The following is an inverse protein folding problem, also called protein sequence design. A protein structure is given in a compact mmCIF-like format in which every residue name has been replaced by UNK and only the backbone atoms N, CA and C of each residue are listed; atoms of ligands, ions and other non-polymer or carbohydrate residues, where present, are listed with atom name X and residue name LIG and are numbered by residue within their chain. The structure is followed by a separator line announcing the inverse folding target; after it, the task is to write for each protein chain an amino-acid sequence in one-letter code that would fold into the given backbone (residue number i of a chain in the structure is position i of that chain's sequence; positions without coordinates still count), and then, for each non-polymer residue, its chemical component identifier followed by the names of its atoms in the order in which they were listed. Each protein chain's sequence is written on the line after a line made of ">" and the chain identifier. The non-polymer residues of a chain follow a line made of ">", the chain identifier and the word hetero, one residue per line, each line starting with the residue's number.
data_IF_376514207121
#
_entry.id   IF_376514207121
#
_cell.length_a   1.000
_cell.length_b   1.000
_cell.length_c   1.000
_cell.angle_alpha   90.00
_cell.angle_beta   90.00
_cell.angle_gamma   90.00
#
_symmetry.space_group_name_H-M   'P 1'
#
loop_
_entity.id
_entity.type
_entity.pdbx_description
1 polymer ?
#
# COMPACT_ATOMS: atom_id res chain seq x y z
N UNK A 1 -7.14 21.34 -13.18
CA UNK A 1 -7.39 20.32 -12.12
C UNK A 1 -6.70 20.48 -10.80
N UNK A 2 -6.99 20.95 -9.98
CA UNK A 2 -6.51 21.14 -8.15
C UNK A 2 -6.13 20.04 -7.52
N UNK A 3 -4.65 20.08 -7.10
CA UNK A 3 -4.29 18.82 -6.07
C UNK A 3 -3.74 19.37 -5.01
N UNK A 4 -4.43 18.72 -4.27
CA UNK A 4 -3.89 18.67 -2.77
C UNK A 4 -3.17 17.64 -2.29
N UNK A 5 -1.92 17.99 -1.35
CA UNK A 5 -0.45 17.16 -1.10
C UNK A 5 -0.17 16.77 0.45
N UNK A 6 0.11 15.68 0.50
CA UNK A 6 0.02 15.44 2.03
C UNK A 6 1.84 15.93 2.16
N UNK A 7 2.24 17.49 2.42
CA UNK A 7 3.22 17.54 2.57
C UNK A 7 4.18 17.60 3.85
N UNK A 8 5.10 17.63 3.96
CA UNK A 8 6.21 17.57 5.56
C UNK A 8 5.90 16.68 6.21
N UNK A 9 6.42 15.58 6.34
CA UNK A 9 6.15 14.01 6.82
C UNK A 9 7.74 13.92 7.96
N UNK A 10 7.64 13.15 9.14
CA UNK A 10 8.76 13.04 9.40
C UNK A 10 9.22 11.34 9.71
N UNK A 11 10.15 11.17 8.14
CA UNK A 11 10.47 9.78 7.48
C UNK A 11 10.47 8.82 8.62
N UNK A 12 10.27 8.82 9.89
CA UNK A 12 10.41 7.46 10.80
C UNK A 12 9.10 7.45 10.66
N UNK A 13 7.78 7.98 10.99
CA UNK A 13 6.05 8.11 11.47
C UNK A 13 5.70 8.35 9.94
N UNK A 14 6.18 8.13 8.83
CA UNK A 14 6.04 8.59 7.58
C UNK A 14 4.14 7.65 7.30
N UNK A 15 4.51 6.07 7.47
CA UNK A 15 3.26 5.31 7.23
C UNK A 15 2.32 6.01 8.03
N UNK A 16 2.07 6.19 9.28
CA UNK A 16 1.15 6.94 10.33
C UNK A 16 0.86 8.20 9.92
N UNK A 17 1.63 9.00 9.26
CA UNK A 17 1.10 10.50 9.53
C UNK A 17 0.52 10.71 8.23
N UNK A 18 0.95 10.15 7.29
CA UNK A 18 0.17 9.81 5.66
C UNK A 18 -0.85 9.35 5.58
N UNK A 19 -1.43 8.19 6.49
CA UNK A 19 -2.54 7.56 6.31
C UNK A 19 -3.50 8.57 7.13
N UNK A 20 -3.21 9.03 8.51
CA UNK A 20 -3.86 9.99 9.31
C UNK A 20 -4.58 10.78 7.75
N UNK A 21 -3.38 11.86 7.71
CA UNK A 21 -3.73 12.93 6.46
C UNK A 21 -4.93 12.48 5.41
N UNK A 22 -4.08 10.93 4.65
CA UNK A 22 -5.49 10.89 3.74
C UNK A 22 -6.52 10.64 4.08
N UNK A 23 -6.64 9.94 5.06
CA UNK A 23 -7.97 9.61 5.89
C UNK A 23 -8.95 10.82 5.81
N UNK A 24 -8.14 12.11 6.71
CA UNK A 24 -8.90 13.21 6.77
C UNK A 24 -9.22 14.07 5.26
N UNK A 25 -8.28 13.99 4.15
CA UNK A 25 -8.34 14.41 2.89
C UNK A 25 -9.57 13.63 2.18
N UNK A 26 -9.55 12.49 2.13
CA UNK A 26 -10.62 11.74 1.86
C UNK A 26 -12.11 12.24 2.55
N UNK A 27 -12.27 11.88 3.54
CA UNK A 27 -13.56 12.91 4.51
C UNK A 27 -13.69 14.37 3.88
N UNK A 28 -13.31 15.29 4.17
CA UNK A 28 -13.25 16.81 3.29
C UNK A 28 -13.54 16.12 1.95
N UNK A 29 -13.36 15.81 0.73
CA UNK A 29 -13.58 15.17 -0.48
C UNK A 29 -14.38 14.96 -0.43
N UNK A 30 -15.31 13.78 0.38
CA UNK A 30 -16.42 13.19 0.40
C UNK A 30 -17.87 14.36 0.73
N UNK A 31 -17.52 15.13 1.63
CA UNK A 31 -17.83 16.41 2.46
C UNK A 31 -18.34 17.64 1.32
N UNK A 32 -17.15 17.93 0.75
CA UNK A 32 -17.37 18.88 -0.42
C UNK A 32 -17.34 18.31 -1.70
N UNK A 33 -17.40 17.33 -1.98
CA UNK A 33 -17.97 16.69 -3.42
C UNK A 33 -16.53 17.12 -4.41
N UNK A 34 -15.50 16.90 -3.55
CA UNK A 34 -14.32 17.28 -4.22
C UNK A 34 -14.10 16.59 -6.05
N UNK A 35 -13.54 17.42 -7.13
CA UNK A 35 -12.86 16.60 -8.01
C UNK A 35 -11.69 16.87 -8.04
N UNK A 36 -11.27 17.33 -7.23
CA UNK A 36 -9.67 17.23 -6.67
C UNK A 36 -8.94 15.76 -6.84
N UNK A 37 -7.62 15.49 -7.32
CA UNK A 37 -6.42 14.76 -6.90
C UNK A 37 -5.95 14.47 -5.77
N UNK A 38 -5.98 13.81 -5.24
CA UNK A 38 -4.81 13.89 -3.59
C UNK A 38 -3.32 13.34 -4.09
N UNK A 39 -2.46 14.29 -3.28
CA UNK A 39 -1.21 13.25 -4.02
C UNK A 39 -0.80 12.73 -2.65
N UNK A 40 -0.42 11.48 -2.37
CA UNK A 40 0.25 10.76 -1.10
C UNK A 40 1.99 10.89 -1.28
N UNK A 41 1.89 12.18 -1.85
CA UNK A 41 3.95 12.00 -2.17
C UNK A 41 4.23 10.89 -2.64
N UNK A 42 5.22 10.12 -1.52
CA UNK A 42 6.47 10.13 -1.44
C UNK A 42 6.09 8.21 -1.38
N UNK A 43 4.69 8.18 -0.80
CA UNK A 43 4.34 7.00 -0.15
C UNK A 43 3.59 6.11 -0.99
N UNK A 44 4.42 5.54 -1.86
CA UNK A 44 3.86 4.71 -3.76
C UNK A 44 2.99 4.01 -3.68
N UNK A 45 3.45 3.09 -2.32
CA UNK A 45 2.23 2.28 -2.41
C UNK A 45 0.81 2.43 -2.02
N UNK A 46 0.52 3.59 -0.93
CA UNK A 46 -0.49 4.44 -0.43
C UNK A 46 -0.90 4.94 -1.69
N UNK A 47 -0.43 5.32 -2.43
CA UNK A 47 -0.83 5.97 -3.48
C UNK A 47 -1.70 5.21 -5.02
N UNK A 48 -0.60 4.06 -5.17
CA UNK A 48 -1.10 3.14 -5.66
C UNK A 48 -2.51 2.41 -5.25
N UNK A 49 -1.95 2.35 -4.62
CA UNK A 49 -3.37 1.66 -3.66
C UNK A 49 -4.80 2.23 -3.74
N UNK A 50 -4.84 3.43 -3.49
CA UNK A 50 -5.61 4.06 -2.88
C UNK A 50 -6.53 5.14 -4.07
N UNK A 51 -5.76 5.06 -5.40
CA UNK A 51 -5.69 6.02 -7.00
C UNK A 51 -5.65 7.38 -6.35
N UNK A 52 -4.43 7.85 -6.18
CA UNK A 52 -3.87 8.94 -5.45
C UNK A 52 -2.66 9.60 -6.50
N UNK A 53 -2.02 10.46 -6.86
CA UNK A 53 -0.96 10.87 -7.37
C UNK A 53 0.19 10.67 -6.51
N UNK A 54 1.50 10.33 -7.33
CA UNK A 54 2.86 10.50 -6.48
C UNK A 54 3.51 11.55 -6.57
N UNK A 55 4.51 12.15 -5.76
CA UNK A 55 5.31 12.73 -5.81
C UNK A 55 7.05 11.74 -5.58
N UNK A 56 7.66 11.89 -6.91
CA UNK A 56 8.79 10.77 -6.57
C UNK A 56 9.94 11.06 -6.20
N UNK A 57 10.29 11.07 -4.66
CA UNK A 57 11.57 12.05 -3.91
C UNK A 57 12.69 11.15 -3.90
N UNK A 58 12.15 9.55 -3.74
CA UNK A 58 13.31 8.85 -3.76
C UNK A 58 14.66 8.60 -4.73
N UNK A 59 15.75 8.38 -3.80
CA UNK A 59 16.97 8.74 -4.53
C UNK A 59 17.79 7.34 -4.21
N UNK A 60 19.00 6.74 -4.54
CA UNK A 60 19.89 5.44 -3.97
C UNK A 60 21.07 6.62 -3.30
N UNK A 61 20.97 8.01 -3.13
CA UNK A 61 21.93 9.26 -3.30
C UNK A 61 21.89 9.83 -1.58
N UNK A 62 19.83 9.65 -1.27
CA UNK A 62 19.08 10.12 -0.12
C UNK A 62 19.93 9.42 1.21
N UNK A 63 20.23 10.34 2.44
CA UNK A 63 21.31 9.91 2.94
C UNK A 63 21.10 8.41 3.59
N UNK A 64 21.99 7.82 3.91
CA UNK A 64 21.84 6.55 4.41
C UNK A 64 21.58 6.39 5.80
N UNK A 65 20.63 5.44 5.90
CA UNK A 65 20.35 4.94 7.48
C UNK A 65 21.29 5.89 8.32
N UNK A 66 20.99 4.97 9.81
CA UNK A 66 22.04 5.72 10.66
C UNK A 66 23.50 4.47 10.65
N UNK A 67 23.54 3.65 9.95
CA UNK A 67 24.12 2.63 9.64
C UNK A 67 25.20 2.67 8.60
N UNK A 68 25.48 3.99 7.75
CA UNK A 68 25.82 4.49 6.71
C UNK A 68 25.63 3.15 5.80
N UNK A 69 24.82 2.53 5.55
CA UNK A 69 24.19 1.52 4.63
C UNK A 69 23.26 1.90 3.32
N UNK A 70 23.83 2.56 2.20
CA UNK A 70 22.85 2.61 1.02
C UNK A 70 21.80 1.67 0.97
N UNK A 71 20.29 2.05 1.15
CA UNK A 71 19.13 0.92 0.96
C UNK A 71 18.33 1.61 -0.29
N UNK A 72 18.12 0.75 -1.36
CA UNK A 72 17.70 1.06 -2.59
C UNK A 72 15.92 0.42 -2.28
N UNK A 73 15.12 1.39 -2.49
CA UNK A 73 13.91 1.19 -2.83
C UNK A 73 13.33 1.69 -3.71
N UNK A 74 13.73 2.07 -4.96
CA UNK A 74 13.19 2.29 -6.03
C UNK A 74 12.67 1.23 -7.09
N UNK A 75 12.56 0.20 -6.83
CA UNK A 75 11.76 -0.74 -7.60
C UNK A 75 10.13 -0.38 -7.06
N UNK A 76 9.94 0.10 -5.70
CA UNK A 76 8.42 0.25 -5.95
C UNK A 76 7.97 1.32 -6.75
N UNK A 77 9.19 2.59 -6.88
CA UNK A 77 8.88 4.03 -8.20
C UNK A 77 8.69 3.37 -9.42
N UNK A 78 9.51 2.20 -9.31
CA UNK A 78 9.06 1.18 -11.08
C UNK A 78 7.19 0.86 -11.07
N UNK A 79 7.22 0.19 -10.04
CA UNK A 79 5.67 -0.58 -9.60
C UNK A 79 4.85 0.20 -9.77
N UNK A 80 5.01 1.37 -8.44
CA UNK A 80 4.08 2.50 -8.81
C UNK A 80 3.91 3.31 -9.69
N UNK A 81 4.62 3.63 -10.72
CA UNK A 81 4.07 4.51 -11.89
C UNK A 81 3.95 3.84 -12.82
N UNK A 82 4.02 1.96 -12.80
CA UNK A 82 3.32 1.58 -13.92
C UNK A 82 1.91 1.06 -13.60
N UNK A 83 1.71 0.73 -12.56
CA UNK A 83 0.34 1.00 -12.10
C UNK A 83 -0.23 1.36 -12.21
N UNK A 84 0.04 3.03 -12.20
CA UNK A 84 -0.52 4.30 -12.94
C UNK A 84 -1.15 3.83 -14.09
N UNK A 85 -0.45 3.60 -15.17
CA UNK A 85 -0.65 2.78 -16.28
C UNK A 85 -2.31 2.36 -16.30
N UNK A 86 -2.10 1.10 -15.70
CA UNK A 86 -3.28 0.11 -15.14
C UNK A 86 -4.14 1.02 -14.70
N UNK A 87 -4.14 1.62 -13.87
CA UNK A 87 -5.32 2.23 -13.03
C UNK A 87 -4.69 3.81 -12.55
N UNK A 88 -4.94 4.41 -13.12
CA UNK A 88 -4.77 5.75 -13.07
C UNK A 88 -5.20 6.81 -11.82
N UNK A 89 -4.99 7.48 -10.87
CA UNK A 89 -5.28 8.39 -9.82
C UNK A 89 -6.17 8.79 -10.48
N UNK A 90 -7.39 9.36 -8.88
CA UNK A 90 -8.90 9.55 -9.43
C UNK A 90 -9.26 10.13 -8.45
N UNK A 91 -10.42 11.24 -8.92
CA UNK A 91 -10.70 12.57 -8.41
C UNK A 91 -11.67 11.86 -6.71
N UNK A 92 -11.11 12.79 -5.69
CA UNK A 92 -11.80 12.41 -4.45
C UNK A 92 -13.50 12.02 -4.15
N UNK A 93 -14.17 12.67 -5.02
CA UNK A 93 -15.70 12.10 -5.05
C UNK A 93 -16.04 11.26 -6.36
N UNK A 94 -14.43 10.23 -6.97
CA UNK A 94 -15.02 9.45 -7.93
C UNK A 94 -15.72 7.84 -7.53
N UNK A 95 -15.58 7.90 -5.95
CA UNK A 95 -15.98 6.76 -5.16
C UNK A 95 -16.58 6.91 -4.18
N UNK A 96 -17.16 5.87 -3.19
CA UNK A 96 -17.52 6.28 -1.58
C UNK A 96 -16.03 5.76 -0.89
N UNK A 97 -16.07 6.62 0.09
CA UNK A 97 -14.69 6.25 0.88
C UNK A 97 -15.57 5.52 2.32
N UNK A 98 -14.74 4.55 3.00
CA UNK A 98 -14.64 4.20 3.93
C UNK A 98 -13.76 4.42 4.94
N UNK A 99 -13.26 4.80 5.78
CA UNK A 99 -12.19 4.96 7.34
C UNK A 99 -12.59 3.93 8.36
N UNK A 100 -11.66 3.31 8.67
CA UNK A 100 -12.25 2.34 9.90
C UNK A 100 -11.89 3.33 11.41
N UNK A 101 -13.02 2.87 12.19
CA UNK A 101 -12.91 3.36 13.35
C UNK A 101 -11.84 2.90 14.19
N UNK A 102 -11.10 1.44 13.94
CA UNK A 102 -10.14 1.30 14.71
C UNK A 102 -9.03 2.04 14.46
N UNK A 103 -8.25 2.80 15.22
CA UNK A 103 -6.64 3.65 15.49
C UNK A 103 -5.83 2.91 15.67
N UNK A 104 -4.73 2.63 14.74
CA UNK A 104 -3.62 2.14 15.50
C UNK A 104 -2.45 3.29 15.46
N UNK A 105 -1.88 2.89 16.68
CA UNK A 105 -0.80 3.82 17.41
C UNK A 105 0.56 3.37 16.67
N UNK A 106 1.56 4.40 16.14
CA UNK A 106 2.89 4.73 16.17
C UNK A 106 4.00 5.04 17.07
N UNK A 107 5.36 4.92 17.01
CA UNK A 107 6.14 5.60 18.01
C UNK A 107 7.41 5.91 17.74
N UNK A 108 8.27 7.03 17.80
CA UNK A 108 9.34 6.99 17.28
C UNK A 108 9.94 7.81 18.39
N UNK A 109 11.70 7.43 18.92
CA UNK A 109 12.32 8.41 19.92
C UNK A 109 13.32 9.14 18.68
N UNK A 110 13.43 10.24 18.81
CA UNK A 110 13.87 11.15 17.89
C UNK A 110 15.23 11.59 18.76
N UNK A 111 16.59 10.95 18.86
CA UNK A 111 17.53 12.00 19.08
C UNK A 111 17.89 13.57 18.78
N UNK A 112 18.60 14.18 18.88
CA UNK A 112 18.66 15.64 18.80
C UNK A 112 19.50 15.21 17.36
N UNK A 113 18.91 16.32 16.87
CA UNK A 113 19.87 16.17 15.36
C UNK A 113 19.58 15.42 14.28
N UNK A 114 18.44 14.43 14.87
CA UNK A 114 18.34 13.21 13.93
C UNK A 114 16.87 13.29 12.76
N UNK A 115 16.55 14.78 13.32
CA UNK A 115 15.33 14.74 11.81
C UNK A 115 15.47 16.52 11.71
N UNK A 116 14.87 17.08 10.57
CA UNK A 116 15.03 17.81 10.09
C UNK A 116 13.96 19.02 11.10
N UNK A 117 12.99 17.93 11.63
CA UNK A 117 11.87 18.15 13.12
C UNK A 117 12.65 18.83 13.99
N UNK A 118 13.14 19.92 14.43
CA UNK A 118 13.85 20.36 15.91
C UNK A 118 13.23 20.25 16.81
N UNK A 119 11.78 20.72 16.69
CA UNK A 119 10.40 20.40 18.13
C UNK A 119 10.45 18.94 18.26
N UNK A 120 10.42 17.45 17.30
CA UNK A 120 10.93 16.67 17.57
C UNK A 120 12.31 15.87 18.43
N UNK A 121 13.05 17.02 18.82
CA UNK A 121 14.49 16.46 19.30
C UNK A 121 14.40 16.26 20.71
N UNK A 122 14.84 15.30 21.10
CA UNK A 122 14.95 14.34 22.47
C UNK A 122 13.56 13.87 22.57
N UNK A 123 12.92 13.64 22.23
CA UNK A 123 11.71 13.59 22.59
C UNK A 123 11.17 12.02 21.74
N UNK A 124 10.03 11.40 22.47
CA UNK A 124 9.47 10.05 21.86
C UNK A 124 7.61 11.02 21.29
N UNK A 125 7.75 10.70 19.73
CA UNK A 125 7.27 11.49 19.25
C UNK A 125 5.39 10.14 18.96
N UNK A 126 4.49 10.38 18.80
CA UNK A 126 3.48 9.36 18.72
C UNK A 126 2.50 9.97 17.47
N UNK A 127 2.31 8.98 16.89
CA UNK A 127 1.05 9.67 15.48
C UNK A 127 0.31 8.25 15.63
N UNK A 128 -1.13 8.33 15.17
CA UNK A 128 -2.41 7.69 15.52
C UNK A 128 -2.45 8.14 13.94
N UNK A 129 -3.79 6.80 13.34
CA UNK A 129 -3.77 6.67 12.51
C UNK A 129 -5.10 5.75 12.13
N UNK A 130 -6.61 5.47 11.31
CA UNK A 130 -6.64 4.80 11.01
C UNK A 130 -6.52 2.99 10.77
N UNK A 131 -6.97 2.49 10.94
CA UNK A 131 -6.09 0.85 10.85
C UNK A 131 -6.68 0.70 9.21
N UNK A 132 -7.92 0.87 8.67
CA UNK A 132 -7.92 0.55 6.97
C UNK A 132 -8.50 1.81 6.61
N UNK A 133 -8.26 1.86 5.00
CA UNK A 133 -9.15 2.76 4.21
C UNK A 133 -9.51 1.86 3.26
N UNK A 134 -10.75 2.63 2.25
CA UNK A 134 -11.56 1.78 1.60
C UNK A 134 -11.94 2.90 0.68
N UNK A 135 -11.91 2.60 -0.84
CA UNK A 135 -12.11 3.72 -1.71
C UNK A 135 -12.75 2.78 -2.91
N UNK A 136 -14.67 3.49 -2.92
CA UNK A 136 -14.87 2.19 -4.04
C UNK A 136 -15.56 0.64 -3.04
N UNK A 137 -15.32 0.52 -2.02
CA UNK A 137 -14.94 -1.02 -1.64
C UNK A 137 -15.54 -0.86 -0.14
N UNK A 138 -16.02 -1.98 0.65
CA UNK A 138 -16.37 -1.97 1.68
C UNK A 138 -15.00 -1.99 2.54
N UNK A 139 -14.42 -1.85 4.12
CA UNK A 139 -13.37 -2.15 4.82
C UNK A 139 -13.07 -3.36 4.32
N UNK A 140 -11.37 -3.96 4.66
CA UNK A 140 -11.16 -5.44 4.11
C UNK A 140 -11.22 -5.81 5.68
N UNK A 141 -11.51 -7.28 5.70
CA UNK A 141 -11.30 -7.63 7.06
C UNK A 141 -9.62 -8.41 7.29
N UNK A 142 -8.95 -8.15 8.26
CA UNK A 142 -7.86 -7.94 8.75
C UNK A 142 -7.38 -8.96 9.93
N UNK A 143 -6.68 -9.92 10.11
CA UNK A 143 -6.33 -11.26 11.18
C UNK A 143 -5.12 -11.20 10.97
N UNK A 144 -4.43 -10.63 12.19
CA UNK A 144 -3.14 -10.51 12.69
C UNK A 144 -2.88 -11.17 14.41
N UNK A 145 -1.48 -11.50 14.08
CA UNK A 145 -1.18 -12.07 15.50
C UNK A 145 -0.58 -10.97 16.27
N UNK A 146 -1.03 -10.23 17.39
CA UNK A 146 -0.30 -8.84 18.02
C UNK A 146 -0.65 -7.53 17.33
N UNK A 147 0.33 -6.99 16.69
CA UNK A 147 -0.25 -5.68 16.23
C UNK A 147 -0.26 -6.08 14.53
N UNK A 148 -1.29 -5.00 14.19
CA UNK A 148 -1.74 -5.01 12.64
C UNK A 148 -0.88 -3.78 11.74
N UNK A 149 -0.64 -4.25 10.49
CA UNK A 149 -0.26 -3.37 9.80
C UNK A 149 -1.54 -2.17 9.29
N UNK A 150 -1.23 -1.06 8.77
CA UNK A 150 -2.28 -0.16 7.94
C UNK A 150 -2.70 -0.76 6.69
N UNK A 151 -3.93 -0.99 6.30
CA UNK A 151 -4.07 -1.82 5.08
C UNK A 151 -5.17 -0.69 4.16
N UNK A 152 -4.54 -0.35 2.96
CA UNK A 152 -5.90 0.37 2.15
C UNK A 152 -6.75 -0.76 0.51
N UNK A 153 -7.42 -0.75 0.51
CA UNK A 153 -7.89 -1.17 -0.79
C UNK A 153 -8.77 -0.55 -1.29
N UNK A 154 -8.89 -0.13 -3.06
CA UNK A 154 -9.76 0.42 -3.78
C UNK A 154 -10.71 -0.48 -4.74
N UNK A 155 -11.07 0.32 -5.42
CA UNK A 155 -11.90 -0.38 -6.82
C UNK A 155 -11.63 1.43 -7.80
N UNK A 156 -10.99 1.25 -8.46
CA UNK A 156 -10.53 2.43 -9.49
C UNK A 156 -11.69 2.36 -10.44
N UNK A 157 -11.85 3.44 -11.13
CA UNK A 157 -13.23 3.96 -11.97
C UNK A 157 -13.41 3.49 -13.20
N UNK A 158 -11.90 2.12 -13.81
CA UNK A 158 -11.95 1.60 -14.74
C UNK A 158 -12.31 -0.01 -14.68
N UNK A 159 -12.13 -0.30 -12.98
CA UNK A 159 -12.24 -2.08 -12.56
C UNK A 159 -11.51 -2.18 -12.32
N UNK A 160 -10.13 -1.95 -12.34
CA UNK A 160 -8.99 -2.44 -11.11
C UNK A 160 -8.78 -1.72 -10.31
N UNK A 161 -9.02 -3.46 -9.52
CA UNK A 161 -8.92 -3.32 -7.84
C UNK A 161 -7.17 -3.22 -6.92
N UNK A 162 -7.13 -2.46 -6.28
CA UNK A 162 -5.88 -2.22 -5.34
C UNK A 162 -5.91 -3.47 -3.75
N UNK A 163 -5.04 -3.45 -3.69
CA UNK A 163 -4.60 -4.05 -1.70
C UNK A 163 -3.30 -3.63 -1.46
N UNK A 164 -3.10 -2.93 -0.95
CA UNK A 164 -2.07 -2.67 -0.03
C UNK A 164 -2.08 -2.81 1.49
N UNK A 165 -0.61 -3.29 2.21
CA UNK A 165 -0.92 -3.57 3.14
C UNK A 165 0.91 -2.15 3.88
N UNK A 166 0.88 -1.46 4.72
CA UNK A 166 1.84 -0.95 5.00
C UNK A 166 2.62 -1.06 6.86
N UNK A 167 3.47 -0.38 6.58
CA UNK A 167 4.52 -1.21 7.80
C UNK A 167 3.97 -0.13 9.22
N UNK A 168 4.85 -0.58 10.52
CA UNK A 168 4.29 -0.26 11.33
C UNK A 168 5.92 0.51 12.20
N UNK A 169 6.07 1.56 12.73
CA UNK A 169 7.13 1.93 13.87
C UNK A 169 6.31 1.94 15.41
N UNK A 170 7.25 1.59 16.30
CA UNK A 170 7.23 1.39 17.42
C UNK A 170 8.54 1.81 17.90
N UNK A 171 8.93 2.94 19.24
CA UNK A 171 10.09 2.43 19.74
C UNK A 171 10.77 1.37 20.15
N UNK A 172 9.51 0.09 20.51
CA UNK A 172 10.22 -0.78 21.17
C UNK A 172 11.03 -1.56 19.77
N UNK A 173 9.98 -1.54 19.13
CA UNK A 173 10.06 -2.98 17.48
C UNK A 173 10.96 -2.47 16.61
N UNK A 174 10.95 -0.81 16.36
CA UNK A 174 11.40 0.06 15.06
C UNK A 174 10.35 -0.14 13.87
N UNK A 175 11.10 -0.29 13.10
CA UNK A 175 10.23 -0.25 11.65
C UNK A 175 9.72 -2.23 10.91
N UNK A 176 8.62 -2.42 11.25
CA UNK A 176 8.55 -3.68 10.47
C UNK A 176 6.90 -3.67 9.91
N UNK A 177 7.30 -4.12 8.74
CA UNK A 177 5.26 -5.12 8.11
C UNK A 177 4.95 -6.05 9.26
N UNK A 178 3.94 -6.06 10.26
CA UNK A 178 3.60 -7.28 10.46
C UNK A 178 2.52 -8.09 9.65
N UNK A 179 2.56 -9.21 9.84
CA UNK A 179 1.92 -10.47 8.95
C UNK A 179 0.66 -10.36 9.72
N UNK A 180 0.09 -10.08 8.20
CA UNK A 180 -1.91 -10.61 8.49
C UNK A 180 -1.83 -10.68 7.58
N UNK A 181 -3.12 -11.89 7.81
CA UNK A 181 -4.31 -12.46 6.74
C UNK A 181 -5.70 -11.29 6.55
N UNK A 182 -5.39 -10.97 4.95
CA UNK A 182 -6.20 -9.57 4.42
C UNK A 182 -7.40 -10.41 4.08
N UNK A 183 -8.64 -9.70 4.18
CA UNK A 183 -9.89 -10.09 3.39
C UNK A 183 -10.62 -9.32 2.54
N UNK A 184 -10.80 -9.21 1.43
CA UNK A 184 -10.98 -8.02 0.68
C UNK A 184 -12.34 -8.55 -0.26
N UNK A 185 -13.39 -7.70 0.23
CA UNK A 185 -14.41 -8.10 -0.30
C UNK A 185 -15.17 -7.79 -2.27
N UNK A 186 -13.90 -8.18 -3.18
CA UNK A 186 -14.09 -7.86 -3.81
C UNK A 186 -13.83 -9.05 -5.21
N UNK A 187 -14.99 -9.29 -6.03
CA UNK A 187 -14.37 -9.72 -7.24
C UNK A 187 -13.68 -9.59 -8.03
N UNK A 188 -12.43 -10.44 -8.02
CA UNK A 188 -11.51 -9.76 -9.20
C UNK A 188 -11.34 -10.61 -10.46
N UNK A 189 -12.37 -11.35 -10.65
CA UNK A 189 -12.27 -12.51 -12.30
C UNK A 189 -12.63 -11.26 -13.33
N UNK A 190 -11.39 -11.52 -14.41
CA UNK A 190 -11.07 -10.64 -15.11
C UNK A 190 -10.71 -9.27 -14.78
N UNK A 191 -10.53 -8.89 -13.68
CA UNK A 191 -9.65 -7.59 -13.38
C UNK A 191 -8.65 -7.74 -13.25
N UNK A 192 -7.65 -6.30 -13.03
CA UNK A 192 -6.53 -6.69 -13.13
C UNK A 192 -6.58 -5.61 -12.02
N UNK A 193 -5.83 -6.62 -10.59
CA UNK A 193 -5.94 -6.71 -9.45
C UNK A 193 -4.22 -6.38 -9.31
N UNK A 194 -4.08 -4.56 -8.41
CA UNK A 194 -2.70 -4.68 -7.86
C UNK A 194 -2.82 -5.00 -6.46
N UNK A 195 -1.47 -5.68 -5.79
CA UNK A 195 -1.06 -6.11 -4.86
C UNK A 195 0.16 -5.57 -4.22
N UNK A 196 -0.02 -4.52 -2.98
CA UNK A 196 1.66 -3.95 -2.98
C UNK A 196 1.69 -3.99 -1.52
N UNK A 197 2.57 -4.36 -1.04
CA UNK A 197 3.52 -4.58 0.13
C UNK A 197 3.55 -6.09 0.88
N UNK A 198 4.25 -6.27 1.61
CA UNK A 198 4.54 -7.68 2.48
C UNK A 198 2.99 -8.13 3.01
N UNK A 199 2.30 -9.36 2.73
CA UNK A 199 1.03 -10.36 3.30
C UNK A 199 1.54 -10.84 4.10
N UNK A 200 0.84 -11.63 5.25
CA UNK A 200 1.09 -12.89 5.27
C UNK A 200 0.79 -14.07 4.16
N UNK A 201 -0.92 -13.71 4.00
CA UNK A 201 -2.18 -13.77 3.16
C UNK A 201 -2.80 -12.60 2.19
N UNK A 202 -3.53 -12.65 1.29
CA UNK A 202 -4.71 -12.19 0.85
C UNK A 202 -5.31 -12.59 0.19
N UNK A 203 -6.82 -12.61 0.56
CA UNK A 203 -8.13 -13.67 -0.23
C UNK A 203 -9.19 -12.75 -1.04
N UNK A 204 -9.14 -12.79 -2.29
CA UNK A 204 -10.69 -12.01 -2.54
C UNK A 204 -11.48 -13.26 -3.40
N UNK A 205 -12.55 -12.32 -3.64
CA UNK A 205 -14.15 -13.33 -4.40
C UNK A 205 -13.11 -13.69 -5.82
N UNK A 206 -13.84 -14.56 -6.28
CA UNK A 206 -13.67 -14.99 -7.75
C UNK A 206 -15.38 -15.38 -8.10
N UNK A 207 -15.65 -15.34 -9.45
CA UNK A 207 -16.55 -16.04 -10.07
C UNK A 207 -16.20 -17.63 -9.94
N UNK A 208 -17.06 -18.67 -9.99
CA UNK A 208 -17.11 -19.78 -10.41
C UNK A 208 -16.03 -20.11 -11.72
N UNK A 209 -15.30 -21.52 -12.29
CA UNK A 209 -14.53 -21.44 -12.75
C UNK A 209 -13.38 -20.81 -13.71
N UNK A 210 -12.67 -20.18 -12.55
CA UNK A 210 -11.50 -19.61 -12.56
C UNK A 210 -10.46 -20.82 -13.72
N UNK A 211 -9.96 -20.49 -14.67
CA UNK A 211 -9.60 -21.18 -15.58
C UNK A 211 -7.81 -21.30 -15.07
N UNK A 212 -7.15 -19.52 -15.10
CA UNK A 212 -5.79 -19.10 -14.97
C UNK A 212 -5.84 -18.24 -13.76
N UNK A 213 -4.48 -18.29 -13.51
CA UNK A 213 -4.15 -16.70 -12.52
C UNK A 213 -2.67 -16.49 -13.14
N UNK A 214 -2.81 -15.63 -13.69
CA UNK A 214 -1.40 -14.41 -14.03
C UNK A 214 -0.66 -13.89 -12.92
N UNK A 215 0.21 -13.79 -12.68
CA UNK A 215 0.77 -12.62 -12.34
C UNK A 215 2.04 -12.13 -12.95
N UNK A 216 2.25 -10.91 -12.40
CA UNK A 216 3.79 -9.75 -12.80
C UNK A 216 4.24 -8.99 -12.25
N UNK A 217 5.55 -8.73 -11.74
CA UNK A 217 6.19 -7.98 -10.62
C UNK A 217 5.81 -6.56 -11.59
N UNK A 218 5.22 -5.68 -11.54
CA UNK A 218 4.93 -4.77 -12.04
C UNK A 218 6.93 -3.76 -12.43
N UNK A 219 7.93 -3.77 -11.85
CA UNK A 219 8.69 -3.13 -12.29
C UNK A 219 9.29 -4.87 -13.52
N UNK A 220 8.53 -5.61 -13.83
CA UNK A 220 9.05 -6.75 -14.58
C UNK A 220 8.36 -6.73 -15.84
N UNK A 221 8.60 -6.98 -17.34
CA UNK A 221 8.04 -7.05 -18.44
C UNK A 221 7.07 -8.85 -18.70
N UNK A 222 7.68 -9.32 -17.31
CA UNK A 222 7.02 -11.25 -17.67
C UNK A 222 5.74 -11.42 -17.18
N UNK A 223 4.92 -11.77 -17.35
CA UNK A 223 3.63 -12.04 -16.91
C UNK A 223 4.52 -14.25 -16.60
N UNK A 224 3.78 -14.53 -15.27
CA UNK A 224 4.04 -15.66 -15.23
C UNK A 224 2.68 -16.20 -14.83
N UNK A 225 2.53 -17.34 -14.94
CA UNK A 225 1.09 -18.55 -14.51
C UNK A 225 1.26 -19.18 -12.97
N UNK A 226 0.19 -18.47 -12.05
CA UNK A 226 0.45 -18.54 -10.50
C UNK A 226 -0.55 -19.62 -10.41
N UNK A 227 -1.50 -20.13 -10.94
CA UNK A 227 -2.63 -20.99 -11.10
C UNK A 227 -2.59 -22.31 -9.86
N UNK A 228 -0.96 -22.71 -9.86
CA UNK A 228 -0.69 -23.64 -8.95
C UNK A 228 -0.34 -23.37 -7.86
N UNK A 229 -0.23 -22.00 -7.28
CA UNK A 229 0.68 -21.63 -6.11
C UNK A 229 -0.05 -20.44 -5.48
N UNK A 230 -1.52 -20.57 -6.24
CA UNK A 230 -2.72 -20.43 -5.14
C UNK A 230 -3.90 -21.11 -4.59
N UNK A 231 -4.36 -20.67 -3.64
CA UNK A 231 -5.26 -21.55 -3.05
C UNK A 231 -6.49 -20.61 -3.80
N UNK A 232 -7.63 -21.68 -4.41
CA UNK A 232 -9.09 -21.69 -4.93
C UNK A 232 -10.04 -22.41 -4.26
N UNK A 233 -11.12 -21.88 -3.53
CA UNK A 233 -12.12 -22.78 -2.96
C UNK A 233 -13.24 -21.87 -2.81
N UNK A 234 -14.31 -22.28 -2.55
CA UNK A 234 -15.84 -22.13 -2.37
C UNK A 234 -15.49 -20.04 -2.70
N UNK A 235 -15.85 -20.39 -4.25
CA UNK A 235 -15.82 -18.74 -4.63
C UNK A 235 -14.79 -17.88 -4.45
N UNK A 236 -13.51 -18.42 -3.73
CA UNK A 236 -12.31 -17.57 -3.11
C UNK A 236 -11.14 -17.43 -3.43
N UNK A 237 -9.96 -16.89 -3.63
CA UNK A 237 -8.58 -16.82 -4.34
C UNK A 237 -8.04 -16.25 -3.01
N UNK A 238 -6.84 -17.11 -2.68
CA UNK A 238 -6.01 -16.53 -1.53
C UNK A 238 -4.71 -16.82 -2.08
N UNK A 239 -3.79 -15.68 -2.32
CA UNK A 239 -2.33 -15.70 -2.62
C UNK A 239 -1.30 -15.85 -0.87
N UNK A 240 -0.57 -16.55 -1.02
CA UNK A 240 0.12 -16.11 -0.20
C UNK A 240 1.26 -15.14 -0.44
N UNK A 241 1.89 -14.81 1.11
CA UNK A 241 2.57 -13.30 0.87
C UNK A 241 4.01 -14.09 0.32
N UNK A 242 4.05 -14.95 0.45
CA UNK A 242 5.75 -15.84 0.09
C UNK A 242 5.91 -15.26 -1.70
N UNK A 243 4.38 -15.85 -2.13
CA UNK A 243 4.37 -15.97 -3.82
C UNK A 243 4.49 -14.69 -4.39
N UNK A 244 4.26 -13.72 -3.58
CA UNK A 244 4.25 -12.21 -3.96
C UNK A 244 5.86 -11.72 -3.70
N UNK A 245 6.53 -11.96 -2.42
CA UNK A 245 7.96 -12.41 -2.43
C UNK A 245 8.99 -12.67 -3.75
N UNK A 246 7.98 -13.97 -4.16
CA UNK A 246 9.17 -14.77 -4.95
C UNK A 246 8.85 -13.74 -6.79
N UNK A 247 7.69 -13.58 -6.17
CA UNK A 247 7.45 -12.58 -7.98
C UNK A 247 8.35 -11.39 -7.66
N UNK A 248 8.37 -11.14 -6.83
CA UNK A 248 9.64 -9.42 -7.07
C UNK A 248 10.75 -10.12 -6.18
N UNK A 249 11.86 -10.72 -6.50
CA UNK A 249 13.48 -10.82 -5.95
C UNK A 249 13.94 -9.50 -5.88
N UNK A 250 14.72 -9.34 -4.94
CA UNK A 250 15.84 -8.26 -4.97
C UNK A 250 16.65 -7.94 -6.08
N UNK A 251 16.63 -6.51 -6.87
CA UNK A 251 17.20 -6.61 -7.95
C UNK A 251 18.34 -5.92 -7.68
N UNK A 252 18.93 -5.68 -6.80
CA UNK A 252 20.51 -6.00 -5.96
C UNK A 252 20.09 -6.44 -4.84
N UNK A 253 22.10 -6.31 -4.44
CA UNK A 253 21.93 -7.12 -2.81
C UNK A 253 21.71 -5.63 -1.83
N UNK A 254 21.12 -4.28 -1.77
CA UNK A 254 20.49 -3.37 -1.36
C UNK A 254 19.74 -2.98 -1.56
N UNK A 255 18.87 -3.91 -2.72
CA UNK A 255 17.47 -3.34 -2.69
C UNK A 255 16.69 -4.09 -1.56
N UNK A 256 15.43 -2.78 -1.39
CA UNK A 256 15.02 -3.14 0.00
C UNK A 256 13.23 -3.16 0.13
N UNK A 257 12.66 -2.70 -1.46
CA UNK A 257 11.53 -2.37 -2.08
C UNK A 257 10.53 -3.67 -1.68
N UNK A 258 9.64 -3.64 -0.94
CA UNK A 258 8.18 -4.37 -0.65
C UNK A 258 7.70 -4.87 -2.11
N UNK A 259 7.00 -6.20 -2.15
CA UNK A 259 6.18 -6.62 -3.37
C UNK A 259 5.26 -5.60 -3.92
N UNK A 260 4.83 -5.52 -5.07
CA UNK A 260 4.37 -4.91 -6.24
C UNK A 260 4.28 -5.51 -7.20
N UNK A 261 2.83 -6.22 -7.25
CA UNK A 261 2.37 -7.28 -8.58
C UNK A 261 0.78 -6.69 -8.59
N UNK A 262 0.64 -6.97 -10.01
CA UNK A 262 -0.20 -7.04 -10.73
C UNK A 262 -0.87 -8.41 -11.21
N UNK A 263 -2.19 -8.80 -10.64
CA UNK A 263 -2.97 -10.21 -11.02
C UNK A 263 -3.97 -10.12 -12.09
N UNK A 264 -3.89 -11.03 -12.57
CA UNK A 264 -5.32 -11.43 -13.61
C UNK A 264 -5.94 -12.98 -13.18
N UNK A 265 -6.93 -12.67 -13.21
CA UNK A 265 -7.91 -14.39 -12.54
C UNK A 265 -8.83 -14.06 -14.18
N UNK A 266 -8.53 -15.74 -14.47
CA UNK A 266 -9.25 -15.45 -16.42
C UNK A 266 -10.15 -16.21 -16.30
N UNK A 267 -11.15 -16.32 -16.52
CA UNK A 267 -12.37 -17.30 -16.46
C UNK A 267 -11.87 -18.25 -17.88
N UNK A 268 -12.47 -19.83 -17.61
CA UNK A 268 -12.47 -20.64 -18.30
C UNK A 268 -13.02 -20.11 -20.04
#
# INVERSE_FOLDING_TARGET
>A
MDCIRTYDVIGHLENATTFDRIAYYLEIGKRSNSSAILNGEDALYMCATLGMSCGVMRTPLYPPNKNGKIMDDSAEVARAVRWHRIAPAFALNASEINVSGEILKDSQFFPKGSTWCATADGKTVWQCAPAAIARGLPLPKVEAIGEKPFVAVSKHPNGAIAAGVFGRVTVRDGFRTPPADVFVDADISGAITGIFGNFKSITFNISPNIGKVLAQDLASNKSVDITHLVKIAEGKITIGGEVLRWLCPPRSPNDTSEPGVAILALKK
#
